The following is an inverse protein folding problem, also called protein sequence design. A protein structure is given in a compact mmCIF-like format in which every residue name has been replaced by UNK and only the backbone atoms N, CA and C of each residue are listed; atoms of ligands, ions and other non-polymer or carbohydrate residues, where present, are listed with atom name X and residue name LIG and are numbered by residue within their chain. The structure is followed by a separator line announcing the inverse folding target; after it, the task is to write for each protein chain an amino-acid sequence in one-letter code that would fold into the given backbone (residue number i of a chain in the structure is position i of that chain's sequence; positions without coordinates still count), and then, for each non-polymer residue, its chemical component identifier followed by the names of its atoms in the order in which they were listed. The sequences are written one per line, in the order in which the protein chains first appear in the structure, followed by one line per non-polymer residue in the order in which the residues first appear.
data_IF_409248609147
#
_entry.id   IF_409248609147
#
_cell.length_a   1.000
_cell.length_b   1.000
_cell.length_c   1.000
_cell.angle_alpha   90.00
_cell.angle_beta   90.00
_cell.angle_gamma   90.00
#
_symmetry.space_group_name_H-M   'P 1'
#
loop_
_entity.id
_entity.type
_entity.pdbx_description
1 polymer ?
#
# COMPACT_ATOMS: atom_id res chain seq x y z
N UNK A 1 -10.36 -9.63 13.30
CA UNK A 1 -9.33 -10.18 14.67
C UNK A 1 -8.72 -8.46 15.01
N UNK A 2 -8.98 -8.78 15.95
CA UNK A 2 -7.97 -7.40 17.00
C UNK A 2 -6.50 -7.27 16.23
N UNK A 3 -5.66 -6.28 15.95
CA UNK A 3 -4.48 -6.15 15.99
C UNK A 3 -3.69 -6.45 17.12
N UNK A 4 -2.89 -7.30 17.03
CA UNK A 4 -2.18 -7.44 17.88
C UNK A 4 -1.15 -5.96 18.40
N UNK A 5 -1.16 -5.75 20.12
CA UNK A 5 -1.00 -4.31 20.29
C UNK A 5 0.69 -4.81 21.10
N UNK A 6 1.43 -3.82 20.60
CA UNK A 6 3.11 -4.26 20.80
C UNK A 6 3.73 -2.73 21.82
N UNK A 7 4.38 -2.94 22.69
CA UNK A 7 4.27 -1.48 23.72
C UNK A 7 5.25 -1.17 23.51
N UNK A 8 6.19 0.09 22.96
CA UNK A 8 6.98 0.93 23.23
C UNK A 8 8.37 -0.32 21.97
N UNK A 9 9.29 0.29 21.80
CA UNK A 9 10.65 -0.37 20.91
C UNK A 9 11.44 -1.62 21.34
N UNK A 10 11.24 -1.77 22.40
CA UNK A 10 12.06 -3.08 23.25
C UNK A 10 10.85 -4.45 23.06
N UNK A 11 9.61 -4.56 23.37
CA UNK A 11 8.53 -5.12 22.23
C UNK A 11 8.12 -5.25 21.10
N UNK A 12 9.02 -4.77 20.66
CA UNK A 12 9.19 -4.40 18.87
C UNK A 12 10.44 -5.12 18.41
N UNK A 13 11.70 -4.95 18.90
CA UNK A 13 12.47 -5.61 19.18
C UNK A 13 12.59 -7.01 19.43
N UNK A 14 11.90 -7.56 19.60
CA UNK A 14 11.78 -9.00 20.30
C UNK A 14 10.96 -9.66 19.34
N UNK A 15 10.11 -8.85 18.39
CA UNK A 15 9.44 -9.66 17.26
C UNK A 15 10.07 -9.98 16.04
N UNK A 16 11.61 -9.63 16.16
CA UNK A 16 12.33 -9.47 14.89
C UNK A 16 12.48 -11.33 14.07
N UNK A 17 12.08 -11.01 13.03
CA UNK A 17 11.56 -12.51 12.60
C UNK A 17 10.63 -13.30 12.35
N UNK A 18 9.41 -12.53 13.43
CA UNK A 18 8.46 -13.24 13.21
C UNK A 18 7.47 -12.78 12.54
N UNK A 19 6.09 -13.19 11.94
CA UNK A 19 5.28 -12.73 10.72
C UNK A 19 4.58 -12.72 11.47
N UNK A 20 3.55 -11.31 11.79
CA UNK A 20 2.85 -10.74 12.37
C UNK A 20 1.37 -10.78 11.90
N UNK A 21 1.21 -10.91 10.52
CA UNK A 21 -0.10 -11.24 10.04
C UNK A 21 -0.36 -10.82 9.17
N UNK A 22 -1.45 -11.27 8.83
CA UNK A 22 -2.41 -9.96 7.59
C UNK A 22 -3.38 -9.44 7.76
N UNK A 23 -3.30 -8.17 6.78
CA UNK A 23 -4.49 -7.30 6.81
C UNK A 23 -5.71 -7.69 6.15
N UNK A 24 -6.78 -7.38 6.10
CA UNK A 24 -8.13 -7.58 5.52
C UNK A 24 -7.63 -7.37 3.87
N UNK A 25 -8.67 -8.15 2.97
CA UNK A 25 -8.32 -7.50 1.45
C UNK A 25 -9.20 -6.09 1.71
N UNK A 26 -8.46 -5.25 0.71
CA UNK A 26 -8.66 -3.96 0.04
C UNK A 26 -9.18 -3.65 -1.42
N UNK A 27 -9.82 -2.95 -1.41
CA UNK A 27 -10.57 -3.28 -2.87
C UNK A 27 -9.76 -1.76 -3.59
N UNK A 28 -9.35 -2.02 -4.62
CA UNK A 28 -8.76 -0.48 -5.44
C UNK A 28 -9.89 -0.19 -6.48
N UNK A 29 -10.22 1.18 -6.20
CA UNK A 29 -11.54 1.80 -6.73
C UNK A 29 -10.53 2.86 -7.93
N UNK A 30 -11.20 2.67 -9.19
CA UNK A 30 -10.85 3.49 -10.08
C UNK A 30 -11.06 5.20 -9.14
N UNK A 31 -11.63 5.09 -8.55
CA UNK A 31 -11.73 6.80 -8.16
C UNK A 31 -10.24 6.88 -7.29
N UNK A 32 -9.71 6.01 -6.78
CA UNK A 32 -8.08 6.18 -6.28
C UNK A 32 -7.41 6.17 -7.16
N UNK A 33 -7.41 5.15 -8.08
CA UNK A 33 -6.20 5.48 -9.15
C UNK A 33 -6.36 6.41 -9.68
N UNK A 34 -7.23 7.29 -10.15
CA UNK A 34 -7.42 8.72 -10.22
C UNK A 34 -7.30 9.94 -9.73
N UNK A 35 -7.74 9.71 -8.52
CA UNK A 35 -6.95 10.34 -7.21
C UNK A 35 -5.62 10.58 -7.47
N UNK A 36 -4.86 9.69 -7.13
CA UNK A 36 -3.89 9.37 -7.19
C UNK A 36 -2.94 10.06 -8.36
N UNK A 37 -3.57 9.89 -9.31
CA UNK A 37 -2.87 10.48 -10.66
C UNK A 37 -3.09 11.89 -10.62
N UNK A 38 -4.10 12.32 -10.04
CA UNK A 38 -4.34 14.01 -9.75
C UNK A 38 -3.37 14.51 -8.71
N UNK A 39 -2.98 14.08 -7.42
CA UNK A 39 -1.99 14.12 -6.54
C UNK A 39 -0.70 14.07 -7.29
N UNK A 40 -0.40 13.06 -8.33
CA UNK A 40 1.07 12.98 -8.24
C UNK A 40 1.39 13.63 -9.67
N UNK A 41 -0.11 14.16 -10.20
CA UNK A 41 0.28 14.69 -11.77
C UNK A 41 0.86 13.32 -12.73
N UNK A 42 0.63 11.70 -12.75
CA UNK A 42 0.85 11.08 -13.13
C UNK A 42 -0.58 9.64 -14.11
N UNK A 43 -0.85 11.17 -15.08
CA UNK A 43 -1.92 10.55 -15.72
C UNK A 43 -1.63 9.80 -17.22
N UNK A 44 -0.84 8.78 -17.16
CA UNK A 44 -0.96 8.32 -17.65
C UNK A 44 -1.72 6.84 -18.33
N UNK A 45 -2.33 6.83 -19.84
CA UNK A 45 -3.35 6.21 -20.16
C UNK A 45 -3.76 5.00 -19.71
N UNK A 46 -2.80 4.22 -19.30
CA UNK A 46 -3.16 2.75 -18.28
C UNK A 46 -3.32 2.70 -17.06
N UNK A 47 -3.70 4.10 -16.42
CA UNK A 47 -4.32 4.63 -15.12
C UNK A 47 -5.35 5.18 -15.20
N UNK A 48 -6.36 5.78 -15.93
CA UNK A 48 -7.28 6.83 -15.91
C UNK A 48 -7.64 7.23 -17.17
N UNK A 49 -7.57 5.93 -18.37
CA UNK A 49 -8.27 6.51 -19.68
C UNK A 49 -9.01 4.64 -19.82
N UNK A 50 -10.09 4.38 -19.05
CA UNK A 50 -10.61 3.10 -19.03
C UNK A 50 -10.80 2.70 -20.76
N UNK A 51 -11.32 3.39 -22.10
CA UNK A 51 -11.60 3.03 -23.00
C UNK A 51 -10.00 2.16 -23.63
N UNK A 52 -9.54 3.62 -23.84
CA UNK A 52 -7.90 2.99 -23.81
C UNK A 52 -7.29 2.06 -23.14
N UNK A 53 -7.21 1.81 -21.91
CA UNK A 53 -6.58 0.79 -21.14
C UNK A 53 -7.39 -0.87 -21.61
N UNK A 54 -8.54 -0.96 -21.18
CA UNK A 54 -9.64 -1.39 -21.96
C UNK A 54 -8.66 -2.62 -23.70
N UNK A 55 -8.41 -1.69 -24.45
CA UNK A 55 -7.71 -2.11 -25.74
C UNK A 55 -6.56 -2.40 -25.45
N UNK A 56 -5.56 -1.83 -24.38
CA UNK A 56 -4.47 -2.29 -23.92
C UNK A 56 -3.74 -3.69 -23.58
N UNK A 57 -2.42 -3.88 -23.32
CA UNK A 57 -2.33 -5.10 -23.20
C UNK A 57 -2.62 -5.51 -21.98
N UNK A 58 -2.83 -4.69 -20.66
CA UNK A 58 -3.69 -5.61 -19.86
C UNK A 58 -4.90 -5.89 -19.64
N UNK A 59 -6.14 -5.20 -20.79
CA UNK A 59 -7.15 -5.79 -21.08
C UNK A 59 -8.00 -4.77 -19.72
N UNK A 60 -7.56 -3.88 -19.14
CA UNK A 60 -8.56 -3.10 -18.24
C UNK A 60 -7.58 -1.75 -17.35
N UNK A 61 -8.00 -1.07 -16.92
CA UNK A 61 -7.05 0.22 -16.17
C UNK A 61 -6.42 -0.39 -15.09
N UNK A 62 -5.21 -0.45 -14.75
CA UNK A 62 -4.23 -0.70 -13.92
C UNK A 62 -3.78 0.51 -12.61
N UNK A 63 -3.87 0.00 -11.25
CA UNK A 63 -3.43 1.08 -10.68
C UNK A 63 -1.68 1.23 -10.57
N UNK A 64 -1.48 2.83 -9.97
CA UNK A 64 0.00 3.01 -9.84
C UNK A 64 0.41 1.95 -9.64
N UNK A 65 1.63 1.91 -9.46
CA UNK A 65 2.31 0.65 -8.83
C UNK A 65 3.00 1.51 -7.44
N UNK A 66 3.10 2.77 -7.28
CA UNK A 66 3.48 3.97 -6.43
C UNK A 66 2.24 3.87 -5.75
N UNK A 67 0.64 3.98 -6.34
CA UNK A 67 -0.44 3.63 -5.17
C UNK A 67 -0.33 2.57 -4.47
N UNK A 68 0.30 1.46 -4.74
CA UNK A 68 0.14 0.23 -4.26
C UNK A 68 1.25 -0.17 -3.11
N UNK A 69 2.29 0.79 -3.35
CA UNK A 69 3.45 1.00 -2.20
C UNK A 69 2.93 1.73 -0.99
N UNK A 70 2.18 2.98 -1.74
CA UNK A 70 1.21 3.66 -0.81
C UNK A 70 0.27 3.39 0.55
N UNK A 71 -0.25 2.31 -0.14
CA UNK A 71 -0.52 1.44 1.05
C UNK A 71 -0.27 1.02 2.49
N UNK A 72 0.51 0.90 2.09
CA UNK A 72 1.95 0.68 3.76
C UNK A 72 1.68 0.67 4.79
N UNK A 73 1.31 2.18 4.57
CA UNK A 73 0.54 3.23 6.39
C UNK A 73 -0.29 2.57 5.94
N UNK A 74 -1.49 1.87 5.61
CA UNK A 74 -3.09 2.05 5.71
C UNK A 74 -3.21 0.71 6.31
N UNK A 75 -2.41 -0.16 5.75
CA UNK A 75 -2.69 -1.64 5.92
C UNK A 75 -1.61 -1.96 7.09
N UNK A 76 -0.36 -1.61 7.42
CA UNK A 76 0.51 -2.03 8.52
C UNK A 76 -0.59 -1.96 10.10
N UNK A 77 -1.23 -0.72 10.39
CA UNK A 77 -2.59 -0.95 11.47
C UNK A 77 -2.89 -1.61 11.58
N UNK A 78 -3.45 -2.22 10.75
CA UNK A 78 -4.75 -3.46 10.63
C UNK A 78 -4.32 -5.02 10.77
N UNK A 79 -2.51 -4.85 11.22
CA UNK A 79 -2.09 -5.93 11.21
C UNK A 79 -1.41 -5.77 12.79
N UNK A 80 -0.99 -4.59 13.37
CA UNK A 80 -0.61 -4.53 14.31
C UNK A 80 -0.79 -3.08 14.79
N UNK A 81 -1.02 -2.87 15.97
CA UNK A 81 -0.95 -1.48 17.13
C UNK A 81 0.16 -1.39 17.54
N UNK A 82 1.80 -0.69 17.49
CA UNK A 82 2.26 -0.14 18.26
C UNK A 82 2.11 0.82 19.31
N UNK A 83 2.55 1.00 20.70
CA UNK A 83 2.00 2.03 21.55
C UNK A 83 3.17 2.63 22.06
N UNK A 84 3.76 3.65 22.68
CA UNK A 84 4.47 4.21 23.32
C UNK A 84 5.50 5.41 22.56
N UNK A 85 5.03 5.66 21.21
CA UNK A 85 5.93 6.96 20.60
C UNK A 85 4.71 7.96 20.05
N UNK A 86 4.93 9.51 19.84
CA UNK A 86 4.48 10.73 19.31
C UNK A 86 3.67 10.08 17.83
N UNK A 87 4.72 9.62 16.36
CA UNK A 87 4.56 9.66 15.57
C UNK A 87 5.74 8.69 14.60
N UNK A 88 5.45 8.15 13.83
CA UNK A 88 6.39 7.47 12.84
C UNK A 88 6.24 8.41 11.71
N UNK A 89 7.46 8.26 11.34
CA UNK A 89 7.82 8.93 9.88
C UNK A 89 8.34 7.43 8.80
N UNK A 90 7.89 7.75 7.56
CA UNK A 90 8.51 6.50 6.51
C UNK A 90 10.08 6.90 6.18
N UNK A 91 10.98 6.36 6.33
CA UNK A 91 12.48 6.41 6.35
C UNK A 91 12.81 6.59 4.62
N UNK A 92 11.88 5.13 4.36
CA UNK A 92 12.45 5.26 2.93
C UNK A 92 12.00 3.45 2.60
N UNK A 93 12.23 2.68 1.38
CA UNK A 93 12.50 1.90 1.14
C UNK A 93 13.78 1.18 0.72
N UNK A 94 13.95 0.06 0.64
CA UNK A 94 15.67 -0.84 0.26
C UNK A 94 15.12 -1.34 -1.21
N UNK A 95 15.18 -1.95 -1.52
CA UNK A 95 14.81 -2.67 -2.69
C UNK A 95 13.18 -3.35 -2.80
N UNK A 96 12.76 -2.47 -4.01
CA UNK A 96 11.10 -2.43 -3.83
C UNK A 96 11.28 -3.00 -5.49
N UNK A 97 9.88 -3.43 -6.28
CA UNK A 97 9.55 -4.37 -7.52
C UNK A 97 8.55 -4.70 -7.99
N UNK A 98 7.90 -4.12 -8.77
CA UNK A 98 6.47 -4.66 -9.23
C UNK A 98 6.32 -6.38 -9.84
N UNK A 99 6.04 -6.89 -9.13
CA UNK A 99 5.96 -8.07 -10.60
C UNK A 99 5.13 -8.23 -11.58
N UNK A 100 3.79 -7.96 -11.07
CA UNK A 100 2.75 -7.62 -11.90
C UNK A 100 2.03 -6.61 -11.44
N UNK A 101 0.96 -6.37 -12.30
CA UNK A 101 0.35 -4.96 -12.43
C UNK A 101 -1.05 -5.46 -11.16
N UNK A 102 -1.70 -4.23 -10.58
CA UNK A 102 -2.96 -4.51 -9.68
C UNK A 102 -3.97 -3.94 -10.61
#
# INVERSE_FOLDING_TARGET
MSARTINGTDELKSLVGEHLGYSPYVEITQEQVNLFADATGDHQWIHVDIEKANAGPFGGPIAHGYLTLSLGPVLYPQVVSITGYSMGVNYGCNKVRFPAPV
#
